data_IF_515507738411
#
_entry.id   IF_515507738411
#
_cell.length_a   1.000
_cell.length_b   1.000
_cell.length_c   1.000
_cell.angle_alpha   90.00
_cell.angle_beta   90.00
_cell.angle_gamma   90.00
#
_symmetry.space_group_name_H-M   'P 1'
#
loop_
_entity.id
_entity.type
_entity.pdbx_description
1 polymer ?
#
# COMPACT_ATOMS: atom_id res chain seq x y z
N UNK A 1 37.32 25.77 20.23
CA UNK A 1 38.63 26.68 19.65
C UNK A 1 38.56 27.94 18.83
N UNK A 2 39.62 28.53 19.82
CA UNK A 2 39.05 30.08 18.92
C UNK A 2 40.97 30.00 18.12
N UNK A 3 40.90 30.18 17.23
CA UNK A 3 42.29 30.01 15.90
C UNK A 3 42.17 31.48 15.06
N UNK A 4 42.40 32.92 15.72
CA UNK A 4 42.38 34.14 15.65
C UNK A 4 43.83 34.42 14.33
N UNK A 5 43.86 33.21 13.50
CA UNK A 5 45.08 34.22 12.36
C UNK A 5 44.42 35.51 11.78
N UNK A 6 45.50 36.57 12.14
CA UNK A 6 45.27 37.55 10.84
C UNK A 6 43.91 38.24 10.90
N UNK A 7 42.70 38.56 12.00
CA UNK A 7 41.77 39.42 12.21
C UNK A 7 40.55 39.26 10.92
N UNK A 8 40.62 37.99 10.56
CA UNK A 8 38.90 37.38 10.06
C UNK A 8 38.58 36.43 10.89
N UNK A 9 37.40 36.02 11.02
CA UNK A 9 37.31 35.25 12.38
C UNK A 9 36.81 33.37 11.51
N UNK A 10 37.52 32.72 11.12
CA UNK A 10 37.57 31.72 10.32
C UNK A 10 36.44 30.76 10.71
N UNK A 11 36.58 30.66 11.96
CA UNK A 11 35.58 29.18 13.05
C UNK A 11 35.25 29.87 14.00
N UNK A 12 33.97 29.62 14.63
CA UNK A 12 33.41 29.24 15.78
C UNK A 12 32.51 28.55 16.13
N UNK A 13 32.57 27.63 17.34
CA UNK A 13 31.38 27.00 17.93
C UNK A 13 31.30 26.39 19.05
N UNK A 14 30.25 26.60 19.95
CA UNK A 14 29.51 25.80 20.78
C UNK A 14 28.91 25.06 20.19
N UNK A 15 30.11 23.69 20.20
CA UNK A 15 30.25 22.16 20.10
C UNK A 15 28.54 21.72 21.28
N UNK A 16 27.67 21.02 21.55
CA UNK A 16 27.44 20.46 20.25
C UNK A 16 25.71 21.21 19.24
N UNK A 17 25.68 22.22 20.11
CA UNK A 17 25.14 23.46 19.64
C UNK A 17 24.78 24.16 18.09
N UNK A 18 26.23 24.87 18.00
CA UNK A 18 26.04 25.81 16.96
C UNK A 18 27.76 25.50 16.78
N UNK A 19 27.80 25.58 15.31
CA UNK A 19 29.57 25.52 14.54
C UNK A 19 29.60 26.82 13.09
N UNK A 20 30.61 27.50 12.91
CA UNK A 20 30.25 27.90 11.58
C UNK A 20 31.93 28.21 11.52
N UNK A 21 31.97 27.59 9.94
CA UNK A 21 33.38 27.88 9.58
C UNK A 21 33.03 28.54 7.82
N UNK A 22 34.20 29.52 7.88
CA UNK A 22 33.97 30.50 6.62
C UNK A 22 34.29 29.73 5.54
N UNK A 23 33.14 29.91 4.51
CA UNK A 23 33.59 29.30 3.50
C UNK A 23 32.97 27.18 3.39
N UNK A 24 32.78 26.98 4.00
CA UNK A 24 32.77 25.45 4.71
C UNK A 24 30.91 24.81 5.22
N UNK A 25 30.97 25.51 6.38
CA UNK A 25 29.50 24.73 6.71
C UNK A 25 29.21 26.07 8.40
N UNK A 26 28.20 26.18 8.19
CA UNK A 26 27.32 26.43 9.76
C UNK A 26 26.51 25.37 10.09
N UNK A 27 26.20 25.36 11.30
CA UNK A 27 25.29 24.23 12.02
C UNK A 27 24.82 24.68 13.19
N UNK A 28 23.18 24.57 13.56
CA UNK A 28 22.53 24.98 14.68
C UNK A 28 21.64 23.95 15.28
N UNK A 29 21.93 22.50 15.73
CA UNK A 29 21.49 21.61 15.93
C UNK A 29 19.87 22.15 16.21
N UNK A 30 18.84 21.30 15.56
CA UNK A 30 18.91 19.90 14.35
C UNK A 30 19.75 20.77 12.70
N UNK A 31 19.61 21.92 12.69
CA UNK A 31 20.01 22.34 11.38
C UNK A 31 20.97 22.42 11.06
N UNK A 32 21.75 21.57 9.88
CA UNK A 32 23.32 21.73 9.34
C UNK A 32 22.90 22.21 8.12
N UNK A 33 24.53 23.27 7.65
CA UNK A 33 24.20 23.79 5.90
C UNK A 33 25.33 24.26 5.97
N UNK A 34 25.87 23.08 4.80
CA UNK A 34 27.59 22.73 4.68
C UNK A 34 27.47 23.83 2.83
N UNK A 35 28.35 24.95 2.66
CA UNK A 35 28.58 25.14 1.64
C UNK A 35 30.08 24.89 1.53
N UNK A 36 29.87 23.95 0.48
CA UNK A 36 31.53 22.96 0.26
C UNK A 36 32.24 23.98 -1.06
N UNK A 37 33.32 23.63 -1.34
CA UNK A 37 34.34 24.43 -2.25
C UNK A 37 33.89 23.83 -3.26
N UNK A 38 33.16 23.03 -4.15
CA UNK A 38 32.89 22.51 -5.33
C UNK A 38 31.69 22.17 -5.31
N UNK A 39 30.84 23.12 -5.74
CA UNK A 39 29.24 22.99 -5.97
C UNK A 39 28.66 23.83 -4.39
N UNK A 40 27.50 24.32 -5.21
CA UNK A 40 26.45 24.95 -3.68
C UNK A 40 26.00 23.65 -2.82
N UNK A 41 26.53 23.42 -2.19
CA UNK A 41 25.49 22.22 -0.95
C UNK A 41 24.88 22.40 -0.57
N UNK A 42 23.80 22.24 0.33
CA UNK A 42 22.82 23.13 1.25
C UNK A 42 22.17 21.88 1.92
N UNK A 43 21.81 21.29 2.94
CA UNK A 43 21.24 20.21 3.63
C UNK A 43 20.45 21.53 4.79
N UNK A 44 19.72 20.76 5.15
CA UNK A 44 18.89 21.52 6.53
C UNK A 44 17.69 20.84 6.89
N UNK A 45 18.33 19.73 7.55
CA UNK A 45 17.68 18.40 8.42
C UNK A 45 16.75 17.41 7.08
N UNK A 46 15.80 17.20 7.57
CA UNK A 46 15.21 16.44 5.94
C UNK A 46 15.44 17.07 4.68
N UNK A 47 15.43 18.29 4.65
CA UNK A 47 15.98 18.72 3.32
C UNK A 47 17.22 19.19 2.71
N UNK A 48 17.54 18.52 1.73
CA UNK A 48 18.69 18.42 0.93
C UNK A 48 18.94 18.95 -0.32
N UNK A 49 19.53 20.29 -0.38
CA UNK A 49 19.69 20.82 -1.77
C UNK A 49 21.41 20.53 -2.18
N UNK A 50 21.35 20.31 -3.43
CA UNK A 50 22.47 19.97 -4.20
C UNK A 50 22.81 20.42 -5.58
N UNK A 51 23.53 21.38 -5.90
CA UNK A 51 23.89 22.14 -7.18
C UNK A 51 24.85 21.77 -7.39
N UNK A 52 25.33 20.34 -8.60
CA UNK A 52 26.47 20.13 -9.16
C UNK A 52 27.51 21.00 -10.23
N UNK A 53 26.18 21.78 -10.64
CA UNK A 53 27.05 22.14 -11.76
C UNK A 53 25.75 23.51 -11.94
N UNK A 54 25.70 24.84 -13.35
CA UNK A 54 25.25 25.99 -13.19
C UNK A 54 23.52 25.18 -13.28
N UNK A 55 23.67 24.47 -14.46
CA UNK A 55 22.26 23.72 -14.65
C UNK A 55 21.73 22.58 -14.06
N UNK A 56 22.34 21.74 -13.10
CA UNK A 56 21.85 20.83 -12.33
C UNK A 56 21.14 20.91 -10.66
N UNK A 57 20.47 20.37 -10.27
CA UNK A 57 19.48 20.68 -9.10
C UNK A 57 19.06 19.23 -8.46
N UNK A 58 19.25 19.22 -7.71
CA UNK A 58 18.47 18.19 -6.50
C UNK A 58 18.16 18.46 -5.50
N UNK A 59 16.60 18.51 -4.91
CA UNK A 59 16.09 18.57 -3.65
C UNK A 59 15.46 17.90 -3.31
N UNK A 60 16.12 17.25 -2.15
CA UNK A 60 15.05 15.92 -1.03
C UNK A 60 14.16 17.11 -0.24
N UNK A 61 13.07 16.25 -0.20
CA UNK A 61 12.43 17.22 1.25
C UNK A 61 11.77 16.28 1.70
N UNK A 62 11.89 15.36 2.62
CA UNK A 62 11.23 14.03 3.10
C UNK A 62 11.93 13.04 2.19
N UNK A 63 9.93 12.54 2.09
CA UNK A 63 10.08 12.00 0.94
C UNK A 63 10.17 11.42 -0.12
N UNK A 64 10.13 13.41 -0.68
CA UNK A 64 10.22 13.72 -2.35
C UNK A 64 11.81 14.41 -2.58
N UNK A 65 12.19 13.51 -3.68
CA UNK A 65 13.32 14.05 -4.11
C UNK A 65 12.83 14.37 -5.87
N UNK A 66 13.65 15.25 -5.94
CA UNK A 66 13.70 15.67 -7.38
C UNK A 66 14.98 16.20 -8.00
N UNK A 67 15.30 15.95 -9.15
CA UNK A 67 16.58 15.84 -9.80
C UNK A 67 16.35 16.78 -11.15
N UNK A 68 17.69 17.48 -11.54
CA UNK A 68 17.68 17.71 -12.60
C UNK A 68 19.36 17.75 -13.02
N UNK A 69 19.64 17.57 -14.29
CA UNK A 69 20.92 17.40 -14.98
C UNK A 69 20.52 17.36 -16.24
N UNK A 70 21.91 18.41 -16.39
CA UNK A 70 21.88 19.07 -17.82
C UNK A 70 23.01 17.84 -18.51
N UNK A 71 23.27 17.12 -18.93
CA UNK A 71 24.85 16.28 -19.22
C UNK A 71 24.67 16.28 -20.75
N UNK A 72 23.90 17.40 -21.27
CA UNK A 72 23.85 17.02 -23.22
C UNK A 72 22.70 16.74 -23.37
N UNK A 73 21.48 16.24 -22.71
CA UNK A 73 20.44 16.04 -22.60
C UNK A 73 19.79 16.79 -21.86
N UNK A 74 18.53 17.49 -21.38
CA UNK A 74 17.83 17.78 -20.03
C UNK A 74 17.35 16.49 -19.74
N UNK A 75 17.97 16.18 -18.64
CA UNK A 75 16.97 15.31 -17.62
C UNK A 75 16.34 16.16 -16.04
N UNK A 76 15.05 15.60 -15.78
CA UNK A 76 14.30 15.42 -14.46
C UNK A 76 14.01 14.67 -14.52
N UNK A 77 13.95 14.32 -13.13
CA UNK A 77 13.81 13.37 -12.28
C UNK A 77 12.66 13.87 -11.26
N UNK A 78 11.63 13.47 -10.79
CA UNK A 78 10.45 13.20 -9.49
C UNK A 78 10.03 11.96 -8.79
N UNK A 79 10.31 11.76 -7.63
CA UNK A 79 9.97 10.63 -6.64
C UNK A 79 9.84 11.00 -5.37
N UNK A 80 8.58 10.71 -5.04
CA UNK A 80 8.29 10.11 -3.51
C UNK A 80 8.07 8.37 -3.37
N UNK A 81 9.48 8.37 -2.48
CA UNK A 81 9.58 7.42 -1.95
C UNK A 81 8.27 6.65 -1.18
N UNK A 82 7.87 5.16 -1.38
CA UNK A 82 7.94 4.28 -2.45
C UNK A 82 7.08 4.36 -3.46
N UNK A 83 5.74 5.28 -3.85
CA UNK A 83 5.22 5.25 -4.59
C UNK A 83 5.09 5.75 -5.72
N UNK A 84 5.80 7.11 -6.02
CA UNK A 84 6.32 7.70 -7.35
C UNK A 84 7.55 7.73 -7.87
N UNK A 85 7.91 7.61 -9.10
CA UNK A 85 9.13 7.69 -9.38
C UNK A 85 9.37 8.25 -10.64
N UNK A 86 9.86 8.92 -11.42
CA UNK A 86 9.67 9.82 -12.07
C UNK A 86 10.98 10.13 -13.24
N UNK A 87 10.92 9.95 -14.24
CA UNK A 87 12.48 10.62 -15.04
C UNK A 87 12.07 10.50 -16.46
N UNK A 88 12.39 12.07 -16.69
CA UNK A 88 12.25 12.58 -18.29
C UNK A 88 13.52 12.99 -18.70
N UNK A 89 14.05 11.96 -20.40
CA UNK A 89 15.25 12.55 -20.42
C UNK A 89 14.93 12.89 -22.35
N UNK A 90 15.31 14.35 -22.47
CA UNK A 90 14.42 14.74 -23.15
C UNK A 90 13.22 14.55 -23.43
N UNK A 91 12.76 14.23 -25.21
CA UNK A 91 10.92 14.12 -25.05
C UNK A 91 10.87 12.39 -24.31
N UNK A 92 11.37 11.33 -23.84
CA UNK A 92 11.54 10.38 -22.97
C UNK A 92 10.81 10.52 -21.66
N UNK A 93 9.78 9.76 -21.65
CA UNK A 93 9.35 9.79 -20.36
C UNK A 93 9.45 8.31 -19.53
N UNK A 94 9.85 7.85 -18.36
CA UNK A 94 10.38 6.33 -17.69
C UNK A 94 9.47 6.68 -16.01
N UNK A 95 8.68 5.87 -15.54
CA UNK A 95 7.94 6.21 -14.38
C UNK A 95 7.43 4.54 -13.98
N UNK A 96 7.08 4.89 -12.18
CA UNK A 96 6.49 4.23 -11.49
C UNK A 96 5.48 5.07 -10.73
N UNK A 97 4.01 4.81 -11.18
CA UNK A 97 2.98 5.31 -10.49
C UNK A 97 2.18 3.84 -9.47
N UNK A 98 2.72 4.32 -8.06
CA UNK A 98 2.37 3.14 -7.37
C UNK A 98 2.85 1.26 -7.84
N UNK A 99 2.17 0.83 -8.53
CA UNK A 99 2.39 -0.47 -9.11
C UNK A 99 2.67 -0.34 -10.97
N UNK A 100 2.08 0.90 -11.25
CA UNK A 100 2.12 0.92 -12.59
C UNK A 100 3.41 1.28 -13.30
N UNK A 101 4.34 0.46 -14.12
CA UNK A 101 5.37 1.29 -15.03
C UNK A 101 4.48 1.94 -16.10
N UNK A 102 5.03 2.81 -16.28
CA UNK A 102 5.09 3.60 -17.47
C UNK A 102 6.33 4.27 -18.16
N UNK A 103 6.19 4.13 -19.34
CA UNK A 103 7.45 4.92 -20.29
C UNK A 103 6.89 5.33 -21.57
N UNK A 104 7.46 6.37 -21.98
CA UNK A 104 7.14 6.76 -23.53
C UNK A 104 8.12 8.06 -24.24
N UNK A 105 8.07 7.81 -25.14
CA UNK A 105 8.86 8.60 -26.06
C UNK A 105 7.88 8.57 -27.70
N UNK A 106 8.55 9.72 -28.52
CA UNK A 106 7.99 9.91 -29.77
C UNK A 106 8.05 8.75 -30.31
N UNK A 107 6.75 7.65 -30.82
CA UNK A 107 6.19 7.19 -31.29
C UNK A 107 6.75 5.70 -29.97
N UNK A 108 6.57 6.02 -29.15
CA UNK A 108 6.71 4.55 -28.63
C UNK A 108 6.02 5.01 -26.88
N UNK A 109 4.79 4.20 -26.74
CA UNK A 109 4.81 3.92 -25.43
C UNK A 109 4.28 3.08 -24.67
N UNK A 110 4.70 2.27 -23.50
CA UNK A 110 4.22 0.88 -22.55
C UNK A 110 3.59 1.57 -21.35
N UNK A 111 3.00 0.47 -20.68
CA UNK A 111 1.97 0.70 -19.89
C UNK A 111 2.55 -0.86 -19.27
N UNK A 112 2.95 -1.05 -18.18
CA UNK A 112 3.10 -2.58 -17.71
C UNK A 112 2.50 -2.35 -16.08
N UNK A 113 1.71 -3.25 -15.44
CA UNK A 113 2.05 -3.72 -14.14
C UNK A 113 2.19 -5.75 -13.84
N UNK A 114 3.05 -5.58 -12.97
CA UNK A 114 3.84 -6.99 -12.77
C UNK A 114 2.76 -7.97 -12.87
N UNK A 115 2.96 -9.08 -13.79
CA UNK A 115 1.89 -10.26 -14.26
C UNK A 115 0.91 -9.83 -14.44
N UNK A 116 -0.12 -8.86 -14.26
CA UNK A 116 -1.03 -8.67 -14.54
C UNK A 116 -1.20 -7.78 -15.95
N UNK A 117 -0.83 -6.90 -16.42
CA UNK A 117 -1.42 -6.13 -17.45
C UNK A 117 0.06 -5.77 -18.38
N UNK A 118 -0.35 -5.87 -19.61
CA UNK A 118 1.08 -5.14 -20.20
C UNK A 118 0.35 -4.30 -21.88
N UNK A 119 0.62 -3.29 -22.44
CA UNK A 119 -0.02 -2.47 -23.47
C UNK A 119 1.72 -1.62 -23.67
N UNK A 120 1.87 -2.45 -24.95
CA UNK A 120 2.93 -1.08 -25.58
C UNK A 120 2.37 -1.15 -27.02
N UNK A 121 2.59 0.51 -27.26
CA UNK A 121 2.49 1.09 -28.54
C UNK A 121 3.67 1.15 -28.95
N UNK A 122 4.01 0.75 -30.42
CA UNK A 122 5.37 1.40 -31.28
C UNK A 122 4.87 1.75 -32.54
N UNK A 123 4.78 3.28 -33.18
CA UNK A 123 4.87 3.74 -34.25
C UNK A 123 6.66 3.99 -34.70
N UNK A 124 6.57 3.79 -35.97
CA UNK A 124 7.83 3.52 -37.04
C UNK A 124 7.13 4.09 -38.13
N UNK A 125 8.35 4.20 -39.14
CA UNK A 125 7.73 4.78 -40.52
C UNK A 125 6.94 3.89 -41.82
N UNK A 126 7.06 2.43 -41.11
CA UNK A 126 6.39 1.37 -41.77
C UNK A 126 5.00 1.20 -41.27
N UNK A 127 4.07 2.14 -39.84
CA UNK A 127 3.38 2.19 -39.66
C UNK A 127 3.13 1.97 -37.58
N UNK A 128 1.55 1.77 -37.32
CA UNK A 128 1.68 1.42 -36.53
C UNK A 128 1.49 0.06 -35.44
N UNK A 129 2.35 -0.41 -34.62
CA UNK A 129 1.97 -1.65 -33.72
C UNK A 129 1.64 -1.25 -32.55
N UNK A 130 0.72 -2.68 -31.83
CA UNK A 130 0.33 -2.41 -30.40
C UNK A 130 0.20 -3.95 -29.99
N UNK A 131 0.71 -3.90 -28.86
CA UNK A 131 0.60 -5.33 -28.75
C UNK A 131 -0.06 -5.14 -26.56
N UNK A 132 -0.94 -6.16 -26.80
CA UNK A 132 -1.61 -5.67 -25.25
C UNK A 132 -1.75 -7.40 -24.53
N UNK A 133 -1.07 -7.44 -23.28
CA UNK A 133 -1.46 -8.56 -22.74
C UNK A 133 -2.10 -8.61 -21.13
N UNK A 134 -2.48 -9.65 -20.79
CA UNK A 134 -3.26 -9.27 -19.29
C UNK A 134 -2.79 -11.03 -18.87
N UNK A 135 -3.14 -10.88 -17.65
CA UNK A 135 -2.66 -12.29 -16.26
C UNK A 135 -1.81 -13.32 -17.15
N UNK A 136 -0.63 -12.72 -17.41
CA UNK A 136 0.54 -13.30 -17.75
C UNK A 136 0.28 -13.60 -18.97
N UNK A 137 0.00 -13.13 -20.07
CA UNK A 137 -0.14 -12.86 -21.39
C UNK A 137 -1.46 -14.18 -21.79
N UNK A 138 -2.13 -14.61 -20.81
CA UNK A 138 -3.38 -15.63 -20.84
C UNK A 138 -4.19 -14.89 -22.22
N UNK A 139 -4.48 -13.58 -21.92
CA UNK A 139 -5.55 -12.61 -22.86
C UNK A 139 -4.42 -12.23 -23.70
N UNK A 140 -4.10 -12.23 -24.82
CA UNK A 140 -3.39 -10.98 -25.54
C UNK A 140 -3.88 -10.70 -27.22
N UNK A 141 -3.44 -9.31 -27.28
CA UNK A 141 -3.78 -8.78 -28.34
C UNK A 141 -2.98 -8.31 -29.29
N UNK A 142 -2.06 -8.54 -30.29
CA UNK A 142 -0.71 -7.87 -30.85
C UNK A 142 -1.84 -7.51 -32.65
N UNK A 143 -1.65 -6.23 -32.82
CA UNK A 143 -1.82 -5.32 -33.70
C UNK A 143 -0.69 -4.95 -34.46
N UNK A 144 -0.47 -5.26 -35.90
CA UNK A 144 0.12 -4.52 -36.74
C UNK A 144 -0.26 -3.75 -38.35
N UNK A 145 0.31 -2.87 -38.66
CA UNK A 145 -0.23 -2.50 -40.23
C UNK A 145 -1.08 -3.92 -41.36
N UNK A 146 -0.72 -4.96 -41.00
CA UNK A 146 -1.27 -5.77 -41.68
C UNK A 146 -1.47 -7.27 -40.99
N UNK A 147 -1.68 -7.13 -39.91
CA UNK A 147 -1.96 -8.06 -38.91
C UNK A 147 -2.44 -8.06 -37.85
N UNK A 148 -3.35 -8.57 -37.69
CA UNK A 148 -3.72 -8.67 -36.32
C UNK A 148 -4.18 -9.99 -35.32
N UNK A 149 -3.98 -10.23 -34.42
CA UNK A 149 -3.76 -11.08 -33.83
C UNK A 149 -4.23 -11.50 -32.24
N UNK A 150 -5.28 -12.32 -31.84
CA UNK A 150 -6.04 -12.44 -30.62
C UNK A 150 -5.54 -13.89 -30.44
N UNK A 151 -5.80 -13.61 -28.40
CA UNK A 151 -5.19 -14.97 -27.87
C UNK A 151 -5.71 -15.22 -26.69
N UNK A 152 -6.88 -16.30 -26.49
CA UNK A 152 -7.38 -16.29 -25.43
C UNK A 152 -6.57 -18.08 -24.21
N UNK A 153 -6.30 -17.60 -23.33
CA UNK A 153 -5.82 -18.63 -22.53
C UNK A 153 -4.32 -19.26 -23.91
N UNK A 154 -3.18 -18.50 -23.77
CA UNK A 154 -2.42 -19.30 -24.49
C UNK A 154 -2.77 -19.76 -26.12
N UNK A 155 -3.69 -19.07 -26.90
CA UNK A 155 -4.19 -19.84 -27.76
C UNK A 155 -5.15 -21.03 -27.87
N UNK A 156 -5.48 -22.01 -26.54
CA UNK A 156 -5.82 -22.89 -26.14
C UNK A 156 -7.39 -23.06 -26.42
N UNK A 157 -7.68 -21.85 -25.71
CA UNK A 157 -9.40 -22.01 -25.70
C UNK A 157 -9.65 -20.91 -27.36
N UNK A 158 -9.49 -19.96 -27.18
CA UNK A 158 -9.36 -19.45 -28.70
C UNK A 158 -8.19 -18.88 -28.72
N UNK A 159 -7.99 -18.47 -30.57
CA UNK A 159 -7.10 -17.68 -31.30
C UNK A 159 -7.72 -16.92 -32.44
N UNK A 160 -6.93 -15.93 -33.07
CA UNK A 160 -7.48 -15.34 -34.54
C UNK A 160 -6.29 -14.58 -34.97
N UNK A 161 -6.15 -14.68 -36.16
CA UNK A 161 -5.07 -14.67 -37.10
C UNK A 161 -5.70 -13.36 -37.95
N UNK A 162 -5.61 -12.03 -38.53
CA UNK A 162 -5.88 -11.44 -39.74
C UNK A 162 -4.60 -11.05 -40.25
N UNK A 163 -4.64 -11.35 -41.91
CA UNK A 163 -3.46 -10.88 -42.62
C UNK A 163 -3.91 -9.96 -43.73
N UNK A 164 -3.89 -8.75 -43.87
CA UNK A 164 -4.23 -7.65 -44.94
C UNK A 164 -3.36 -8.18 -46.17
N UNK A 165 -3.41 -8.55 -46.99
CA UNK A 165 -1.96 -9.11 -47.57
C UNK A 165 -2.68 -9.70 -49.04
N UNK A 166 -2.81 -8.53 -50.26
CA UNK A 166 -3.16 -8.77 -50.99
C UNK A 166 -4.53 -9.66 -51.72
N UNK A 167 -5.64 -9.29 -51.99
CA UNK A 167 -6.63 -10.02 -53.04
C UNK A 167 -6.95 -11.79 -52.97
N UNK A 168 -7.00 -12.54 -51.48
CA UNK A 168 -7.94 -13.35 -51.29
C UNK A 168 -7.89 -14.19 -50.41
N UNK A 169 -7.90 -13.09 -49.08
CA UNK A 169 -7.72 -13.51 -47.68
C UNK A 169 -9.06 -14.32 -47.36
N UNK A 170 -9.15 -15.85 -47.64
CA UNK A 170 -9.63 -16.35 -46.56
C UNK A 170 -9.61 -16.62 -45.13
N UNK A 171 -10.59 -16.36 -44.24
CA UNK A 171 -10.70 -16.28 -43.05
C UNK A 171 -10.94 -18.17 -42.51
N UNK A 172 -9.70 -18.01 -41.95
CA UNK A 172 -9.41 -19.56 -41.40
C UNK A 172 -9.50 -19.21 -39.60
N UNK A 173 -10.16 -19.51 -39.10
CA UNK A 173 -10.73 -19.93 -37.36
C UNK A 173 -9.27 -21.20 -37.67
N UNK A 174 -8.37 -21.17 -37.13
CA UNK A 174 -7.43 -21.75 -36.67
C UNK A 174 -7.97 -22.99 -35.77
N UNK A 175 -8.02 -23.95 -36.08
CA UNK A 175 -8.54 -25.41 -35.39
C UNK A 175 -7.60 -25.79 -34.49
N UNK A 176 -8.11 -25.72 -32.92
CA UNK A 176 -6.91 -26.22 -31.60
C UNK A 176 -6.32 -27.75 -32.44
N UNK A 177 -5.10 -27.43 -32.18
CA UNK A 177 -3.96 -28.24 -32.94
C UNK A 177 -3.84 -29.77 -31.63
N UNK A 178 -4.52 -30.87 -32.46
CA UNK A 178 -5.02 -31.85 -32.04
C UNK A 178 -4.06 -32.79 -32.94
N UNK A 179 -2.69 -33.08 -32.63
CA UNK A 179 -1.84 -34.08 -33.65
C UNK A 179 -3.18 -35.46 -33.59
N UNK A 180 -3.89 -35.38 -34.90
CA UNK A 180 -4.28 -36.94 -35.17
C UNK A 180 -3.41 -37.80 -36.10
N UNK A 181 -2.64 -38.56 -35.33
CA UNK A 181 -1.48 -39.49 -36.01
C UNK A 181 -2.31 -40.77 -36.10
N UNK A 182 -3.15 -41.06 -36.34
CA UNK A 182 -3.52 -42.47 -36.97
C UNK A 182 -3.49 -42.76 -38.43
N UNK A 183 -2.45 -43.21 -38.83
CA UNK A 183 -2.59 -44.04 -40.62
C UNK A 183 -3.09 -45.43 -40.09
N UNK A 184 -4.47 -45.88 -40.40
CA UNK A 184 -4.86 -47.12 -40.79
C UNK A 184 -5.51 -47.13 -41.90
N UNK A 185 -5.13 -47.66 -42.96
CA UNK A 185 -5.62 -47.93 -44.06
C UNK A 185 -6.79 -49.33 -44.03
N UNK A 186 -8.02 -49.13 -43.98
CA UNK A 186 -8.50 -50.57 -44.58
C UNK A 186 -9.82 -50.07 -45.05
N UNK A 187 -10.50 -50.51 -46.44
CA UNK A 187 -11.27 -50.45 -47.80
C UNK A 187 -12.71 -50.91 -47.67
N UNK A 188 -13.79 -49.92 -47.51
CA UNK A 188 -15.05 -50.52 -47.24
C UNK A 188 -15.74 -49.27 -47.43
N UNK A 189 -16.58 -49.47 -48.70
CA UNK A 189 -17.54 -49.14 -48.91
C UNK A 189 -18.86 -49.14 -48.43
N UNK A 190 -19.37 -47.82 -47.54
CA UNK A 190 -20.75 -47.85 -47.76
C UNK A 190 -21.36 -46.67 -47.16
N UNK A 191 -22.33 -45.81 -47.42
CA UNK A 191 -22.82 -44.47 -47.42
C UNK A 191 -23.83 -45.06 -45.76
N UNK A 192 -23.39 -44.11 -45.00
CA UNK A 192 -24.08 -44.23 -44.11
C UNK A 192 -25.11 -42.78 -43.85
N UNK A 193 -26.52 -42.90 -43.89
CA UNK A 193 -27.56 -41.77 -43.31
C UNK A 193 -27.38 -41.83 -42.26
N UNK A 194 -27.22 -40.77 -41.81
CA UNK A 194 -27.91 -40.12 -40.51
C UNK A 194 -29.21 -39.90 -40.46
N UNK A 195 -29.90 -41.52 -40.11
CA UNK A 195 -31.27 -41.79 -39.71
C UNK A 195 -31.43 -41.53 -37.78
N UNK A 196 -32.20 -40.58 -37.52
CA UNK A 196 -32.29 -40.23 -36.35
C UNK A 196 -33.65 -40.95 -35.36
N UNK A 197 -33.40 -41.98 -35.51
CA UNK A 197 -34.66 -43.42 -34.95
C UNK A 197 -34.70 -42.95 -33.62
N UNK A 198 -35.94 -42.21 -33.05
CA UNK A 198 -36.22 -42.32 -31.77
C UNK A 198 -37.13 -43.57 -31.35
N UNK A 199 -36.43 -44.37 -31.30
CA UNK A 199 -37.31 -45.70 -30.89
C UNK A 199 -38.07 -45.72 -29.30
N UNK A 200 -39.12 -45.72 -29.48
CA UNK A 200 -39.99 -45.67 -27.90
C UNK A 200 -40.83 -46.22 -27.89
N UNK A 201 -40.19 -47.79 -26.86
CA UNK A 201 -39.91 -48.84 -26.50
C UNK A 201 -41.30 -48.73 -25.15
N UNK A 202 -42.11 -48.90 -25.07
CA UNK A 202 -43.16 -48.59 -24.21
C UNK A 202 -43.19 -50.37 -23.30
N UNK A 203 -43.72 -50.78 -21.97
CA UNK A 203 -43.21 -51.92 -21.09
C UNK A 203 -42.40 -52.29 -20.60
N UNK A 204 -42.11 -52.84 -18.99
CA UNK A 204 -42.98 -53.01 -18.15
C UNK A 204 -42.31 -53.23 -16.58
N UNK A 205 -43.02 -52.49 -15.77
CA UNK A 205 -42.98 -53.37 -14.12
C UNK A 205 -41.22 -52.55 -13.13
N UNK A 206 -41.40 -51.72 -12.18
CA UNK A 206 -41.84 -52.17 -11.46
C UNK A 206 -39.89 -51.64 -10.55
N UNK A 207 -39.82 -50.58 -10.24
CA UNK A 207 -38.89 -49.94 -9.01
C UNK A 207 -39.29 -48.53 -9.19
N UNK A 208 -38.83 -47.77 -8.16
CA UNK A 208 -39.31 -46.08 -7.96
C UNK A 208 -38.07 -45.55 -8.48
N UNK A 209 -37.50 -44.83 -9.61
CA UNK A 209 -36.12 -44.90 -10.07
C UNK A 209 -36.23 -43.10 -9.85
N UNK A 210 -35.67 -42.69 -9.52
CA UNK A 210 -35.38 -41.03 -9.91
C UNK A 210 -34.86 -41.16 -10.87
N UNK A 211 -35.45 -40.35 -11.84
CA UNK A 211 -35.40 -39.78 -13.20
C UNK A 211 -33.86 -38.81 -13.44
N UNK A 212 -33.10 -39.08 -13.16
CA UNK A 212 -31.89 -38.63 -13.77
C UNK A 212 -31.68 -38.24 -15.13
N UNK A 213 -31.90 -37.11 -15.52
CA UNK A 213 -31.57 -36.16 -16.66
C UNK A 213 -30.00 -35.48 -16.94
N UNK A 214 -29.18 -36.28 -17.95
CA UNK A 214 -27.92 -35.51 -18.11
C UNK A 214 -27.85 -35.64 -19.36
N UNK A 215 -27.61 -33.90 -19.85
CA UNK A 215 -26.87 -34.00 -21.24
C UNK A 215 -25.24 -33.40 -21.07
N UNK A 216 -24.32 -34.05 -22.13
CA UNK A 216 -23.31 -34.33 -21.99
C UNK A 216 -22.87 -33.98 -23.44
N UNK A 217 -21.60 -33.07 -23.49
CA UNK A 217 -20.99 -32.36 -24.48
C UNK A 217 -19.34 -32.39 -24.39
N UNK A 218 -19.19 -33.62 -24.14
CA UNK A 218 -17.50 -33.62 -23.68
C UNK A 218 -16.91 -34.44 -24.66
N UNK A 219 -15.74 -33.69 -25.68
CA UNK A 219 -14.52 -34.14 -25.85
C UNK A 219 -13.69 -35.13 -25.82
N UNK A 220 -13.72 -35.59 -24.14
CA UNK A 220 -12.72 -36.77 -23.09
C UNK A 220 -13.16 -36.66 -21.88
N UNK A 221 -14.16 -37.42 -21.59
CA UNK A 221 -14.36 -37.46 -20.10
C UNK A 221 -14.16 -38.73 -19.84
N UNK A 222 -13.70 -39.40 -18.34
CA UNK A 222 -13.93 -40.49 -17.87
C UNK A 222 -14.92 -40.74 -16.48
N UNK A 223 -15.60 -41.49 -15.65
CA UNK A 223 -15.87 -41.92 -14.40
C UNK A 223 -15.51 -43.09 -13.84
N UNK A 224 -15.02 -43.10 -12.84
CA UNK A 224 -14.77 -44.00 -11.94
C UNK A 224 -15.33 -44.28 -10.56
N UNK A 225 -16.54 -44.50 -10.07
CA UNK A 225 -17.10 -44.54 -8.89
C UNK A 225 -17.16 -45.84 -8.28
N UNK A 226 -16.91 -45.97 -7.05
CA UNK A 226 -17.30 -46.65 -5.83
C UNK A 226 -18.31 -46.68 -5.22
N UNK A 227 -19.08 -47.19 -4.10
CA UNK A 227 -19.87 -47.60 -3.36
C UNK A 227 -19.64 -45.87 -2.24
N UNK A 228 -18.69 -45.54 -2.37
CA UNK A 228 -18.32 -44.74 -1.00
C UNK A 228 -17.93 -43.21 -1.75
N UNK A 229 -17.25 -43.33 -2.82
CA UNK A 229 -16.44 -42.43 -3.47
C UNK A 229 -16.54 -42.34 -4.97
N UNK A 230 -16.10 -41.08 -5.28
CA UNK A 230 -16.69 -41.12 -7.12
C UNK A 230 -15.41 -40.21 -7.34
N UNK A 231 -14.59 -40.77 -8.85
CA UNK A 231 -13.33 -39.57 -8.97
C UNK A 231 -13.95 -39.53 -10.35
N UNK A 232 -13.87 -37.73 -10.92
CA UNK A 232 -14.27 -37.36 -12.34
C UNK A 232 -13.24 -36.58 -12.77
N UNK A 233 -12.62 -36.93 -14.30
CA UNK A 233 -12.08 -36.62 -14.94
C UNK A 233 -12.28 -36.34 -16.40
N UNK A 234 -12.44 -34.68 -16.51
CA UNK A 234 -13.00 -34.27 -17.94
C UNK A 234 -11.82 -32.92 -18.16
N UNK A 235 -11.53 -33.50 -19.85
CA UNK A 235 -10.29 -32.53 -20.15
C UNK A 235 -11.12 -31.32 -20.85
N UNK A 236 -12.46 -31.56 -21.52
CA UNK A 236 -12.80 -30.20 -21.76
C UNK A 236 -14.86 -30.33 -21.82
N UNK A 237 -14.67 -30.18 -20.28
CA UNK A 237 -16.23 -29.97 -20.31
C UNK A 237 -16.69 -28.39 -20.84
N UNK A 238 -17.20 -28.22 -21.77
CA UNK A 238 -17.85 -26.86 -22.09
C UNK A 238 -19.32 -26.59 -21.38
N UNK A 239 -19.91 -27.56 -20.62
CA UNK A 239 -20.98 -27.20 -19.60
C UNK A 239 -21.29 -28.72 -18.84
N UNK A 240 -21.52 -28.69 -17.74
CA UNK A 240 -22.31 -29.78 -17.04
C UNK A 240 -23.45 -29.24 -16.22
N UNK A 241 -24.47 -30.30 -16.24
CA UNK A 241 -25.65 -29.80 -15.44
C UNK A 241 -25.94 -31.20 -14.84
N UNK A 242 -25.91 -31.63 -13.16
CA UNK A 242 -26.14 -32.48 -12.55
C UNK A 242 -27.27 -31.96 -11.50
N UNK A 243 -28.12 -32.69 -11.37
CA UNK A 243 -29.58 -32.77 -10.25
C UNK A 243 -30.10 -34.23 -9.74
N UNK A 244 -29.67 -34.26 -8.76
CA UNK A 244 -30.02 -35.34 -7.82
C UNK A 244 -31.17 -34.75 -6.60
N UNK A 245 -31.55 -36.14 -5.97
CA UNK A 245 -32.20 -35.93 -5.07
C UNK A 245 -31.43 -34.92 -3.57
N UNK A 246 -30.25 -34.95 -3.65
CA UNK A 246 -29.09 -34.59 -2.14
C UNK A 246 -28.50 -33.51 -2.86
N UNK A 247 -28.31 -33.20 -4.11
CA UNK A 247 -27.61 -32.03 -4.69
C UNK A 247 -27.67 -31.97 -6.22
N UNK A 248 -26.97 -30.41 -6.34
CA UNK A 248 -27.67 -29.46 -7.59
C UNK A 248 -25.59 -29.25 -7.65
N UNK A 249 -25.51 -29.23 -8.95
CA UNK A 249 -24.15 -28.92 -8.96
C UNK A 249 -23.88 -27.99 -10.57
N UNK A 250 -23.86 -26.68 -10.62
CA UNK A 250 -23.70 -26.51 -12.02
C UNK A 250 -22.15 -25.54 -11.86
N UNK A 251 -21.74 -26.73 -13.62
CA UNK A 251 -20.00 -26.02 -13.93
C UNK A 251 -20.13 -25.18 -14.88
N UNK A 252 -19.56 -23.91 -14.57
CA UNK A 252 -19.05 -23.78 -16.24
C UNK A 252 -17.31 -23.22 -16.18
N UNK A 253 -16.91 -23.47 -17.18
CA UNK A 253 -15.44 -23.36 -17.63
C UNK A 253 -14.55 -23.56 -16.39
N UNK A 254 -13.70 -24.53 -16.72
CA UNK A 254 -11.98 -24.45 -16.54
C UNK A 254 -11.43 -25.44 -16.79
N UNK A 255 -10.09 -25.06 -17.98
CA UNK A 255 -9.76 -26.14 -18.97
C UNK A 255 -9.55 -27.12 -17.91
N UNK A 256 -9.50 -27.88 -16.91
CA UNK A 256 -9.28 -28.84 -16.14
C UNK A 256 -10.21 -28.50 -14.99
N UNK A 257 -10.91 -29.74 -14.54
CA UNK A 257 -11.39 -30.08 -13.29
C UNK A 257 -11.18 -31.36 -12.62
N UNK A 258 -10.87 -31.10 -11.31
CA UNK A 258 -10.42 -32.33 -10.57
C UNK A 258 -11.15 -32.23 -9.28
N UNK A 259 -12.29 -33.12 -9.19
CA UNK A 259 -12.93 -33.82 -8.05
C UNK A 259 -13.07 -34.80 -7.32
N UNK A 260 -12.95 -35.01 -5.60
CA UNK A 260 -12.84 -35.68 -5.12
C UNK A 260 -13.87 -35.52 -3.72
N UNK A 261 -14.45 -36.58 -3.62
CA UNK A 261 -15.45 -36.23 -2.55
C UNK A 261 -15.32 -37.67 -1.99
N UNK A 262 -15.37 -37.22 0.11
CA UNK A 262 -15.10 -38.32 1.09
C UNK A 262 -15.87 -38.13 2.11
N UNK A 263 -17.47 -38.55 1.74
CA UNK A 263 -18.21 -38.28 3.18
C UNK A 263 -18.59 -36.94 3.03
N UNK A 264 -18.77 -36.33 4.19
CA UNK A 264 -18.77 -34.23 4.16
C UNK A 264 -17.45 -33.55 3.60
N UNK A 265 -16.77 -34.17 3.08
CA UNK A 265 -15.20 -33.41 2.42
C UNK A 265 -15.51 -33.60 1.17
N UNK A 266 -15.19 -32.36 0.44
CA UNK A 266 -15.21 -32.10 -0.92
C UNK A 266 -13.72 -31.26 -1.19
N UNK A 267 -12.85 -32.14 -2.29
CA UNK A 267 -11.54 -31.16 -2.81
C UNK A 267 -12.00 -30.78 -4.05
N UNK A 268 -11.59 -29.90 -4.97
CA UNK A 268 -11.92 -29.44 -6.35
C UNK A 268 -10.93 -28.81 -6.91
N UNK A 269 -9.88 -29.08 -7.95
CA UNK A 269 -9.57 -28.12 -8.48
C UNK A 269 -10.33 -27.53 -9.72
N UNK A 270 -10.55 -26.64 -10.20
CA UNK A 270 -11.79 -25.27 -10.81
C UNK A 270 -10.70 -25.15 -11.94
N UNK A 271 -9.81 -25.17 -12.80
CA UNK A 271 -8.66 -24.47 -13.37
C UNK A 271 -7.71 -23.80 -12.41
N UNK A 272 -6.84 -22.58 -12.21
CA UNK A 272 -6.16 -22.01 -11.38
C UNK A 272 -7.09 -22.39 -9.84
N UNK A 273 -8.34 -22.44 -9.12
CA UNK A 273 -9.06 -21.98 -8.64
C UNK A 273 -9.12 -23.69 -7.78
N UNK A 274 -7.87 -23.91 -6.54
CA UNK A 274 -8.11 -24.87 -5.77
C UNK A 274 -9.59 -24.43 -4.60
N UNK A 275 -10.71 -25.85 -4.31
CA UNK A 275 -11.23 -25.54 -3.15
C UNK A 275 -11.38 -26.84 -2.78
N UNK A 276 -11.49 -26.77 -1.22
CA UNK A 276 -12.00 -27.52 -0.25
C UNK A 276 -12.56 -27.23 0.70
N UNK A 277 -14.26 -27.91 0.68
CA UNK A 277 -14.90 -27.62 1.55
C UNK A 277 -15.17 -28.68 2.88
N UNK A 278 -15.52 -28.71 3.87
CA UNK A 278 -15.79 -29.67 4.90
C UNK A 278 -17.18 -28.67 5.74
N UNK A 279 -18.04 -29.79 5.48
CA UNK A 279 -19.69 -29.38 5.25
C UNK A 279 -19.80 -28.93 6.72
N UNK A 280 -20.31 -27.56 7.09
CA UNK A 280 -20.49 -27.19 8.53
C UNK A 280 -19.08 -26.46 8.66
N UNK A 281 -17.96 -27.09 8.57
CA UNK A 281 -16.28 -26.51 9.36
C UNK A 281 -15.92 -25.76 8.52
N UNK A 282 -15.15 -26.22 7.29
CA UNK A 282 -14.48 -25.19 6.73
C UNK A 282 -14.65 -25.04 5.31
N UNK A 283 -14.44 -23.85 4.55
CA UNK A 283 -14.17 -23.80 3.30
C UNK A 283 -13.10 -22.58 2.82
N UNK A 284 -12.57 -23.76 2.07
CA UNK A 284 -11.27 -22.76 1.16
C UNK A 284 -11.37 -23.19 -0.62
N UNK A 285 -11.10 -21.54 -0.59
CA UNK A 285 -10.60 -21.41 -2.05
C UNK A 285 -9.19 -20.71 -2.17
N UNK A 286 -8.28 -21.28 -3.33
CA UNK A 286 -7.34 -21.12 -3.47
C UNK A 286 -7.05 -21.29 -4.93
N UNK A 287 -6.34 -19.69 -5.26
CA UNK A 287 -5.55 -19.58 -6.62
C UNK A 287 -4.52 -18.92 -6.44
N UNK A 288 -2.72 -19.96 -7.40
CA UNK A 288 -1.93 -19.81 -7.09
C UNK A 288 -1.50 -18.34 -7.41
N UNK A 289 -1.47 -17.47 -7.01
CA UNK A 289 -0.19 -15.99 -6.88
C UNK A 289 -1.57 -14.66 -6.86
N UNK A 290 -3.17 -15.11 -6.83
CA UNK A 290 -4.14 -14.12 -7.46
C UNK A 290 -5.20 -13.97 -6.19
N UNK A 291 -5.09 -14.89 -5.05
CA UNK A 291 -6.27 -15.26 -4.14
C UNK A 291 -6.21 -16.48 -3.42
N UNK A 292 -6.30 -15.86 -2.02
CA UNK A 292 -6.77 -17.25 -1.34
C UNK A 292 -8.06 -17.07 -0.35
N UNK A 293 -8.83 -17.67 -0.25
CA UNK A 293 -10.14 -17.91 1.12
C UNK A 293 -10.05 -18.68 1.81
N UNK A 294 -10.25 -18.00 3.43
CA UNK A 294 -9.74 -19.73 4.08
C UNK A 294 -11.31 -19.54 5.47
N UNK A 295 -12.26 -19.71 5.15
CA UNK A 295 -13.50 -19.70 6.43
C UNK A 295 -13.35 -21.50 7.06
N UNK A 296 -12.89 -21.15 8.11
CA UNK A 296 -13.58 -21.88 9.28
C UNK A 296 -14.04 -21.80 10.70
N UNK A 297 -14.96 -22.91 11.11
CA UNK A 297 -15.77 -22.64 12.43
C UNK A 297 -14.75 -23.39 13.31
N UNK A 298 -14.20 -23.13 14.63
CA UNK A 298 -13.46 -23.51 15.23
C UNK A 298 -14.27 -24.34 16.30
N UNK A 299 -13.42 -25.35 17.52
CA UNK A 299 -13.98 -26.21 18.46
C UNK A 299 -15.50 -25.27 19.52
N UNK A 300 -15.33 -23.96 19.94
CA UNK A 300 -15.68 -23.08 20.45
C UNK A 300 -16.64 -22.92 19.61
N UNK A 301 -17.29 -23.30 18.01
CA UNK A 301 -18.42 -22.33 17.53
C UNK A 301 -18.04 -20.67 16.94
N UNK A 302 -16.90 -20.64 17.17
CA UNK A 302 -16.46 -19.46 16.66
C UNK A 302 -15.90 -19.60 15.11
N UNK A 303 -16.19 -18.14 14.28
CA UNK A 303 -15.97 -18.64 13.01
C UNK A 303 -15.03 -17.28 12.83
N UNK A 304 -14.41 -17.70 11.80
CA UNK A 304 -12.82 -17.15 11.48
C UNK A 304 -12.99 -16.92 9.82
N UNK A 305 -12.70 -16.32 9.29
CA UNK A 305 -12.47 -15.71 7.62
C UNK A 305 -11.52 -15.06 7.15
N UNK A 306 -10.28 -15.65 6.64
CA UNK A 306 -9.22 -14.95 6.10
C UNK A 306 -9.48 -14.96 4.66
N UNK A 307 -8.94 -13.82 3.67
CA UNK A 307 -8.96 -13.87 2.34
C UNK A 307 -7.58 -12.93 2.36
N UNK A 308 -6.83 -13.28 1.12
CA UNK A 308 -5.36 -13.09 0.60
C UNK A 308 -5.67 -12.75 -1.06
N UNK A 309 -4.72 -11.69 -1.25
CA UNK A 309 -4.66 -11.21 -2.80
C UNK A 309 -3.45 -10.99 -2.71
N UNK A 310 -3.03 -11.16 -4.33
CA UNK A 310 -2.15 -11.47 -5.13
C UNK A 310 -1.16 -11.03 -4.07
N UNK A 311 -0.53 -12.17 -3.72
CA UNK A 311 0.88 -12.73 -3.32
C UNK A 311 0.92 -12.27 -1.65
N UNK A 312 -0.63 -12.44 -1.16
CA UNK A 312 -0.43 -11.64 0.23
C UNK A 312 -0.22 -10.28 0.66
N UNK A 313 -0.35 -9.30 -0.96
CA UNK A 313 0.17 -8.24 -0.61
C UNK A 313 -1.00 -7.77 -0.21
N UNK A 314 -2.56 -8.37 -0.47
CA UNK A 314 -3.68 -7.65 0.53
C UNK A 314 -4.25 -8.90 1.30
N UNK A 315 -4.54 -8.53 2.46
CA UNK A 315 -5.15 -9.68 2.97
C UNK A 315 -6.15 -9.18 4.36
N UNK A 316 -7.31 -9.85 4.34
CA UNK A 316 -8.28 -9.56 5.66
C UNK A 316 -8.61 -10.54 6.04
N UNK A 317 -8.97 -10.38 7.63
CA UNK A 317 -9.28 -11.44 8.58
C UNK A 317 -9.91 -11.08 9.32
N UNK A 318 -11.17 -11.62 9.79
CA UNK A 318 -12.17 -11.11 10.30
C UNK A 318 -12.81 -12.73 11.37
N UNK A 319 -13.07 -12.38 12.75
CA UNK A 319 -13.69 -13.31 13.07
C UNK A 319 -14.81 -12.84 14.10
N UNK A 320 -15.19 -13.24 14.80
CA UNK A 320 -16.83 -12.97 15.37
C UNK A 320 -16.70 -11.42 16.17
N UNK A 321 -15.76 -10.93 16.75
CA UNK A 321 -15.11 -9.97 17.49
C UNK A 321 -13.88 -9.15 16.92
N UNK A 322 -13.09 -9.45 15.86
CA UNK A 322 -11.49 -8.12 15.22
C UNK A 322 -12.00 -9.30 14.35
N UNK A 323 -11.55 -7.60 13.28
CA UNK A 323 -11.41 -7.43 12.12
C UNK A 323 -9.80 -6.71 11.84
N UNK A 324 -9.33 -7.30 10.71
CA UNK A 324 -8.08 -6.87 10.21
C UNK A 324 -7.76 -6.84 8.59
N UNK A 325 -7.72 -5.43 7.72
CA UNK A 325 -7.29 -5.79 6.73
C UNK A 325 -6.09 -5.48 6.53
N UNK A 326 -4.91 -5.66 5.93
CA UNK A 326 -3.61 -5.51 5.43
C UNK A 326 -3.33 -5.34 4.13
N UNK A 327 -2.80 -4.30 4.16
CA UNK A 327 -2.17 -3.67 2.77
C UNK A 327 -0.47 -3.50 2.35
N UNK A 328 -0.29 -4.24 1.23
CA UNK A 328 1.54 -4.05 0.86
C UNK A 328 2.19 -4.49 1.67
N UNK A 329 1.94 -5.97 2.37
CA UNK A 329 2.68 -6.55 3.01
C UNK A 329 2.98 -6.20 4.51
N UNK A 330 1.52 -5.29 4.49
CA UNK A 330 2.06 -4.36 6.33
C UNK A 330 2.02 -3.05 6.22
N UNK A 331 2.73 -2.41 4.77
CA UNK A 331 2.82 -1.03 4.74
C UNK A 331 1.35 -0.31 5.49
N UNK A 332 0.11 -1.02 4.82
CA UNK A 332 -1.01 -0.55 5.53
C UNK A 332 -1.96 -1.38 6.37
N UNK A 333 -2.44 -1.08 7.18
CA UNK A 333 -3.17 -1.60 8.15
C UNK A 333 -4.36 -1.13 8.70
N UNK A 334 -5.55 -1.76 8.70
CA UNK A 334 -6.30 -1.23 9.56
C UNK A 334 -6.86 -2.93 10.14
N UNK A 335 -7.60 -2.50 11.75
CA UNK A 335 -7.92 -3.67 12.38
C UNK A 335 -8.73 -2.98 13.84
N UNK A 336 -10.00 -3.52 14.06
CA UNK A 336 -10.90 -3.31 15.26
C UNK A 336 -11.06 -4.39 16.03
N UNK A 337 -10.90 -4.31 17.48
CA UNK A 337 -11.29 -5.50 17.87
C UNK A 337 -12.42 -5.20 18.90
N UNK A 338 -13.73 -5.56 18.93
CA UNK A 338 -15.10 -5.14 19.50
C UNK A 338 -15.11 -5.53 20.87
N UNK A 339 -14.20 -6.12 21.53
CA UNK A 339 -13.68 -6.42 23.08
C UNK A 339 -13.52 -4.75 23.62
N UNK A 340 -12.30 -4.58 23.08
CA UNK A 340 -11.66 -3.30 24.12
C UNK A 340 -12.34 -1.75 23.36
N UNK A 341 -13.21 -2.14 22.10
CA UNK A 341 -13.35 -0.97 21.57
C UNK A 341 -12.10 -0.70 20.93
N UNK A 342 -11.21 -1.59 20.43
CA UNK A 342 -10.01 -1.18 19.70
C UNK A 342 -9.82 -0.96 18.48
N UNK A 343 -9.38 0.36 17.98
CA UNK A 343 -9.25 0.68 16.33
C UNK A 343 -7.92 0.75 16.42
N UNK A 344 -6.85 0.10 15.71
CA UNK A 344 -5.67 0.80 14.77
C UNK A 344 -5.53 0.31 13.37
N UNK A 345 -4.87 1.72 13.17
CA UNK A 345 -4.90 2.13 11.77
C UNK A 345 -3.61 2.54 11.38
N UNK A 346 -2.74 2.00 10.26
CA UNK A 346 -1.27 2.97 9.55
C UNK A 346 -1.58 3.10 8.38
N UNK A 347 -0.99 3.72 8.16
CA UNK A 347 0.51 3.46 6.55
C UNK A 347 1.14 4.21 6.73
N UNK A 348 1.95 3.22 6.34
CA UNK A 348 3.46 3.64 6.79
C UNK A 348 4.34 3.93 5.19
N UNK A 349 5.20 5.41 5.38
CA UNK A 349 5.59 6.50 6.43
C UNK A 349 4.52 7.36 7.06
N UNK A 350 3.34 7.21 6.24
CA UNK A 350 2.14 8.15 6.45
C UNK A 350 1.94 8.98 7.38
N UNK A 351 1.11 7.76 8.25
CA UNK A 351 0.44 8.12 9.15
C UNK A 351 0.43 6.33 10.42
N UNK A 352 0.48 7.01 11.48
CA UNK A 352 0.38 5.54 12.15
C UNK A 352 -0.87 5.66 13.12
N UNK A 353 -2.05 5.56 13.71
CA UNK A 353 -3.36 5.91 14.36
C UNK A 353 -3.36 4.19 15.36
N UNK A 354 -4.06 4.89 16.57
CA UNK A 354 -3.85 3.84 17.42
C UNK A 354 -4.72 4.34 18.91
N UNK A 355 -6.21 3.57 19.03
CA UNK A 355 -6.94 3.50 20.03
C UNK A 355 -7.89 2.73 20.64
N UNK A 356 -7.74 2.80 21.88
CA UNK A 356 -8.49 1.68 22.85
C UNK A 356 -9.78 2.51 23.29
N UNK A 357 -10.50 2.12 24.33
CA UNK A 357 -11.39 2.17 25.14
C UNK A 357 -11.26 3.94 26.31
N UNK A 358 -9.54 3.72 26.25
CA UNK A 358 -8.98 4.55 27.44
C UNK A 358 -7.97 5.80 27.06
N UNK A 359 -7.50 5.33 25.58
CA UNK A 359 -6.36 6.42 25.14
C UNK A 359 -6.45 6.07 24.04
N UNK A 360 -5.80 7.35 23.06
CA UNK A 360 -5.67 7.55 21.86
C UNK A 360 -4.33 7.99 21.00
N UNK A 361 -3.57 7.45 20.33
CA UNK A 361 -1.97 7.91 19.82
C UNK A 361 -2.37 7.66 18.83
N UNK A 362 -0.88 9.19 17.77
CA UNK A 362 -1.47 9.43 16.80
C UNK A 362 0.03 10.08 16.00
N UNK A 363 0.97 9.44 15.33
CA UNK A 363 1.67 9.68 14.38
C UNK A 363 1.77 10.20 13.26
N UNK A 364 2.54 11.04 12.72
CA UNK A 364 2.16 11.79 11.30
C UNK A 364 3.69 12.28 11.41
N UNK A 365 4.44 10.98 10.51
CA UNK A 365 6.23 11.90 10.35
C UNK A 365 6.30 12.64 9.47
N UNK A 366 5.80 13.01 7.89
CA UNK A 366 5.82 13.67 7.49
C UNK A 366 6.08 14.96 7.73
N UNK A 367 4.63 15.20 8.85
CA UNK A 367 4.86 16.40 9.50
C UNK A 367 5.11 16.42 10.70
N UNK A 368 5.95 15.76 11.29
CA UNK A 368 6.82 15.49 12.72
C UNK A 368 5.39 15.71 14.21
N UNK A 369 4.41 15.61 13.66
CA UNK A 369 3.32 15.65 14.71
C UNK A 369 3.09 14.28 15.18
N UNK A 370 3.11 13.92 16.83
CA UNK A 370 2.76 13.42 17.75
C UNK A 370 1.32 13.67 18.40
N UNK A 371 0.64 12.55 18.81
CA UNK A 371 -0.34 13.23 20.11
C UNK A 371 -0.68 11.82 20.61
N UNK A 372 -0.83 11.72 22.02
CA UNK A 372 -1.35 10.84 22.95
C UNK A 372 -2.24 11.65 23.84
N UNK A 373 -3.66 10.75 23.94
CA UNK A 373 -4.73 11.23 25.08
C UNK A 373 -5.28 10.06 25.72
N UNK A 374 -5.68 10.71 26.89
CA UNK A 374 -6.07 9.63 28.12
C UNK A 374 -7.02 10.30 29.22
N UNK A 375 -7.52 9.49 29.32
CA UNK A 375 -8.43 10.29 30.69
C UNK A 375 -7.62 11.29 31.20
N UNK A 376 -6.23 10.51 31.72
CA UNK A 376 -5.41 11.23 33.04
C UNK A 376 -4.51 12.05 32.06
N UNK A 377 -4.36 11.82 30.98
CA UNK A 377 -2.77 12.24 30.42
C UNK A 377 -3.07 12.64 28.65
N UNK A 378 -2.29 13.90 28.11
CA UNK A 378 -2.74 14.20 27.22
C UNK A 378 -1.22 14.90 26.62
N UNK A 379 -0.54 14.82 25.55
CA UNK A 379 0.67 15.11 24.95
C UNK A 379 0.29 15.41 23.28
N UNK A 380 0.73 16.93 23.22
CA UNK A 380 0.53 17.04 21.53
C UNK A 380 1.71 18.07 21.00
N UNK A 381 3.14 17.40 20.10
CA UNK A 381 3.90 18.15 19.83
C UNK A 381 3.49 18.06 17.61
N UNK A 382 3.09 19.54 17.38
CA UNK A 382 3.38 19.39 16.27
C UNK A 382 4.74 20.28 15.38
N UNK A 383 5.37 19.76 14.57
CA UNK A 383 6.46 20.02 14.10
C UNK A 383 7.78 20.11 15.16
N UNK A 384 7.65 18.79 15.29
CA UNK A 384 9.13 18.64 17.06
C UNK A 384 8.66 19.34 17.77
N UNK A 385 7.47 19.92 18.63
CA UNK A 385 6.98 21.28 19.76
C UNK A 385 7.29 22.58 19.18
N UNK A 386 8.12 23.11 18.19
CA UNK A 386 8.08 24.47 17.44
C UNK A 386 7.08 24.98 17.59
N UNK A 387 6.22 24.66 16.87
CA UNK A 387 4.48 25.49 16.92
C UNK A 387 3.92 25.25 17.61
N UNK A 388 3.54 23.79 17.82
CA UNK A 388 3.08 24.02 19.32
C UNK A 388 2.93 22.39 20.07
N UNK A 389 3.23 22.70 21.19
CA UNK A 389 3.25 21.39 22.17
C UNK A 389 2.34 21.86 23.67
N UNK A 390 1.66 20.45 23.47
CA UNK A 390 1.29 20.53 24.79
C UNK A 390 1.38 19.48 25.79
N UNK A 391 2.05 19.31 26.98
CA UNK A 391 1.69 18.11 28.00
C UNK A 391 1.16 18.27 29.05
N UNK A 392 0.55 17.64 29.80
CA UNK A 392 -0.95 17.38 30.69
C UNK A 392 -0.85 15.99 31.31
N UNK A 393 -0.69 16.04 32.54
CA UNK A 393 -0.90 14.81 33.78
C UNK A 393 -1.66 15.39 34.56
N UNK A 394 -3.00 14.88 34.48
CA UNK A 394 -3.90 15.26 35.31
C UNK A 394 -3.50 14.57 37.29
N UNK A 395 -2.63 13.57 37.09
CA UNK A 395 -2.40 12.91 38.38
C UNK A 395 -1.46 14.06 38.97
N UNK A 396 -0.26 14.45 38.69
CA UNK A 396 0.88 15.61 38.73
C UNK A 396 -0.15 17.08 39.22
N UNK A 397 -1.00 16.79 38.63
CA UNK A 397 -1.56 18.17 38.72
C UNK A 397 -0.73 19.54 37.72
N UNK A 398 -0.29 19.00 36.25
CA UNK A 398 0.53 19.82 35.65
C UNK A 398 -0.35 20.16 33.83
N UNK A 399 0.06 21.25 33.60
CA UNK A 399 -0.27 21.81 32.00
C UNK A 399 0.68 22.57 31.76
N UNK A 400 1.19 21.86 30.27
CA UNK A 400 2.35 22.35 30.07
C UNK A 400 2.02 22.88 28.49
N UNK A 401 1.86 23.97 28.30
CA UNK A 401 1.74 24.43 26.34
C UNK A 401 2.55 25.42 25.47
N UNK A 402 3.14 25.21 24.61
CA UNK A 402 3.96 26.04 24.13
C UNK A 402 3.21 26.19 22.47
N UNK A 403 3.56 27.39 22.57
CA UNK A 403 2.78 27.96 20.98
C UNK A 403 3.65 29.22 20.11
N UNK A 404 3.95 28.69 18.85
CA UNK A 404 4.91 29.85 17.70
C UNK A 404 3.83 31.04 17.65
N UNK A 405 3.68 32.25 17.98
CA UNK A 405 3.06 33.12 17.46
C UNK A 405 4.08 34.02 17.18
N UNK A 406 3.63 35.16 15.91
CA UNK A 406 4.46 36.24 15.08
C UNK A 406 6.12 35.67 15.12
N UNK A 407 6.53 34.41 14.87
CA UNK A 407 7.92 34.19 15.65
C UNK A 407 8.04 34.12 16.40
N UNK A 408 7.66 34.33 17.81
CA UNK A 408 8.30 33.86 19.45
C UNK A 408 7.45 32.99 19.96
N UNK A 409 8.23 32.23 20.48
CA UNK A 409 7.58 30.99 21.19
C UNK A 409 7.12 31.83 22.77
N UNK A 410 5.84 31.26 22.77
CA UNK A 410 5.26 31.26 23.94
C UNK A 410 4.96 30.01 24.26
N UNK A 411 5.02 29.77 26.26
CA UNK A 411 4.91 29.01 26.95
C UNK A 411 4.02 29.46 28.37
N UNK A 412 3.15 28.25 28.68
CA UNK A 412 2.56 28.59 29.69
C UNK A 412 2.18 27.09 30.68
N UNK A 413 2.75 27.30 31.67
CA UNK A 413 2.82 26.26 32.53
C UNK A 413 2.10 26.51 33.92
N UNK A 414 1.20 25.43 33.96
CA UNK A 414 0.56 25.12 35.26
C UNK A 414 1.05 24.16 36.13
N UNK A 415 1.12 23.97 37.50
CA UNK A 415 2.00 22.68 38.21
C UNK A 415 0.50 23.40 40.21
N UNK A 416 -0.66 22.64 40.11
CA UNK A 416 -1.32 22.62 40.59
C UNK A 416 -0.89 21.83 42.37
N UNK A 417 0.10 21.12 41.94
CA UNK A 417 0.66 19.92 42.93
C UNK A 417 1.61 21.54 43.77
N UNK A 418 1.80 22.49 43.56
CA UNK A 418 2.99 23.29 44.06
C UNK A 418 1.83 25.01 43.97
N UNK A 419 0.63 24.42 45.15
CA UNK A 419 0.27 25.31 45.51
C UNK A 419 -0.70 26.17 44.43
N UNK A 420 -1.38 25.48 42.87
CA UNK A 420 -1.38 26.32 42.12
C UNK A 420 -0.56 27.38 41.17
N UNK A 421 1.00 26.60 41.28
CA UNK A 421 1.77 28.01 40.76
C UNK A 421 1.28 27.39 38.94
N UNK A 422 1.68 28.86 38.53
CA UNK A 422 1.42 29.03 37.44
C UNK A 422 2.72 30.04 36.36
N UNK A 423 3.43 29.99 35.49
CA UNK A 423 4.24 30.09 34.83
C UNK A 423 4.00 30.35 33.35
N UNK A 424 3.96 31.65 33.06
CA UNK A 424 3.93 31.70 31.51
C UNK A 424 4.54 32.85 30.72
N UNK A 425 5.17 32.96 29.41
CA UNK A 425 6.44 33.69 29.12
C UNK A 425 6.56 33.54 28.16
N UNK A 426 7.82 33.98 27.20
CA UNK A 426 8.30 34.18 25.65
C UNK A 426 9.65 33.28 26.13
N UNK A 427 10.34 33.04 24.94
CA UNK A 427 11.72 31.70 24.72
C UNK A 427 12.19 31.10 26.04
N UNK A 428 10.74 30.19 26.70
CA UNK A 428 10.83 29.48 28.14
C UNK A 428 11.88 31.10 28.75
N UNK A 429 10.64 32.25 29.00
CA UNK A 429 11.10 32.97 30.34
C UNK A 429 12.44 33.92 30.22
N UNK A 430 12.90 33.69 28.39
CA UNK A 430 14.19 34.45 28.43
C UNK A 430 14.19 36.00 28.29
N UNK A 431 12.87 35.92 27.39
CA UNK A 431 12.33 37.36 26.99
C UNK A 431 11.53 38.07 28.22
N UNK A 432 10.40 37.61 28.35
CA UNK A 432 9.73 37.53 29.52
C UNK A 432 9.27 36.47 29.93
N UNK A 433 8.63 36.60 32.03
CA UNK A 433 8.29 35.60 32.47
C UNK A 433 7.40 36.37 33.17
N UNK A 434 6.23 35.76 33.68
CA UNK A 434 5.26 35.73 35.07
C UNK A 434 5.05 34.64 36.00
N UNK A 435 5.35 34.79 36.75
CA UNK A 435 5.01 33.12 37.93
C UNK A 435 3.98 33.68 38.60
N UNK A 436 3.17 32.83 39.26
CA UNK A 436 2.14 32.94 40.43
C UNK A 436 1.99 31.95 41.08
N UNK A 437 1.87 31.78 42.28
CA UNK A 437 1.58 31.07 43.64
C UNK A 437 0.86 31.23 44.15
N UNK A 438 -0.79 31.55 44.25
CA UNK A 438 -1.84 31.67 44.80
C UNK A 438 -1.72 31.21 46.55
N UNK A 439 -1.38 30.13 46.91
CA UNK A 439 -1.02 29.19 48.29
C UNK A 439 0.24 30.55 48.89
N UNK A 440 0.99 31.08 48.09
CA UNK A 440 2.00 32.01 48.77
C UNK A 440 1.72 33.52 49.02
N UNK A 441 1.14 33.44 48.29
CA UNK A 441 0.77 35.27 47.60
C UNK A 441 1.98 35.76 46.75
N UNK A 442 2.56 34.36 46.59
CA UNK A 442 3.99 34.92 45.52
C UNK A 442 3.34 35.52 44.36
N UNK A 443 3.64 36.63 43.50
CA UNK A 443 3.97 37.22 42.21
C UNK A 443 5.24 37.46 41.48
N UNK A 444 5.72 37.03 40.38
CA UNK A 444 6.94 37.52 39.88
C UNK A 444 6.87 37.50 38.43
N UNK A 445 7.53 38.60 37.96
CA UNK A 445 7.37 38.98 36.96
C UNK A 445 8.56 39.94 35.99
N UNK A 446 9.70 38.82 34.94
CA UNK A 446 10.37 39.02 34.48
C UNK A 446 10.93 39.90 32.99
N UNK A 447 11.44 40.96 32.69
CA UNK A 447 11.76 41.09 31.34
C UNK A 447 13.19 40.56 31.18
N UNK A 448 13.95 40.23 30.26
CA UNK A 448 15.02 39.43 29.79
C UNK A 448 15.73 39.46 30.97
N UNK A 449 15.52 37.75 31.59
CA UNK A 449 15.99 37.34 32.87
C UNK A 449 16.60 38.07 33.91
N UNK A 450 18.03 38.57 33.49
CA UNK A 450 19.08 39.55 33.76
C UNK A 450 19.25 40.63 34.37
N UNK A 451 18.27 41.72 32.93
CA UNK A 451 17.90 42.94 33.35
C UNK A 451 16.92 43.34 34.48
N UNK A 452 16.21 42.85 34.75
CA UNK A 452 14.80 43.27 35.43
C UNK A 452 14.28 42.11 36.02
N UNK A 453 13.74 42.14 37.26
CA UNK A 453 12.26 41.53 37.92
C UNK A 453 12.13 41.83 38.95
N UNK A 454 10.70 41.39 39.06
CA UNK A 454 9.56 42.21 40.22
C UNK A 454 8.98 41.25 41.52
N UNK A 455 9.53 40.77 42.10
CA UNK A 455 9.16 39.72 42.74
C UNK A 455 8.16 40.24 44.24
N UNK A 456 7.27 39.50 44.34
CA UNK A 456 5.94 40.09 45.52
C UNK A 456 5.91 38.74 46.03
N UNK A 457 6.23 38.40 47.28
CA UNK A 457 6.44 37.77 48.40
C UNK A 457 5.65 37.71 50.09
N UNK A 458 5.68 37.26 50.71
CA UNK A 458 5.29 37.52 52.15
C UNK A 458 6.12 38.45 53.13
N UNK A 459 7.21 39.42 52.23
CA UNK A 459 8.33 39.70 53.36
C UNK A 459 8.26 40.89 52.55
N UNK A 460 7.93 41.21 51.00
CA UNK A 460 7.17 42.51 50.52
C UNK A 460 7.35 42.57 48.76
N UNK A 461 7.24 43.66 48.66
CA UNK A 461 7.82 43.54 47.55
C UNK A 461 9.79 43.93 46.90
N UNK A 462 10.29 42.91 46.00
CA UNK A 462 11.53 43.18 45.68
C UNK A 462 11.52 43.85 44.70
N UNK A 463 12.46 44.39 44.41
CA UNK A 463 13.00 44.63 42.28
C UNK A 463 14.40 44.07 41.98
N UNK A 464 14.79 43.57 41.41
CA UNK A 464 16.07 43.53 40.85
C UNK A 464 16.56 43.90 39.53
N UNK A 465 17.47 44.84 39.36
CA UNK A 465 17.84 45.31 37.69
C UNK A 465 19.09 45.08 37.81
N UNK A 466 19.73 44.54 37.29
CA UNK A 466 21.00 43.73 36.35
C UNK A 466 21.63 43.36 37.47
N UNK A 467 20.70 42.14 38.13
CA UNK A 467 21.47 41.54 38.92
C UNK A 467 21.25 42.26 40.42
N UNK A 468 20.96 43.10 40.89
CA UNK A 468 21.01 43.91 41.95
C UNK A 468 19.95 43.99 42.49
N UNK A 469 19.69 44.04 43.61
CA UNK A 469 17.94 43.54 44.69
C UNK A 469 17.78 45.06 45.12
N UNK A 470 16.79 45.46 44.96
CA UNK A 470 16.25 46.53 45.65
C UNK A 470 14.80 46.81 46.25
N UNK A 471 14.11 47.10 47.33
CA UNK A 471 13.08 47.41 48.00
C UNK A 471 12.92 46.92 49.45
N UNK A 472 11.54 46.91 50.39
CA UNK A 472 11.74 46.68 51.50
C UNK A 472 11.73 45.30 51.41
#
# INVERSE_FOLDING_TARGET
SWDTREGEVEEYGFFPILGYKKNDHFYLLPLYVANGPEGDRSHWGPIYYYKNTDNSLDLLLGPFLYGNENYGTESTSFHIFPLFYNWWEGDRYTGFEGIVFLESEPGYSRQYIPLLYENIHSQNDSGSTRDFSMLLHTISYESAPRRAEFSFFFRIVAGYKSHTGSSNSYLRPESPLVPVNYALNSSGSSSAETDLDIDRSSSSSGSGRSSENFWNFNLLSFVVASSDSSFHQSFVPLYWYGSDSESTAFHLFPLLTLNYWEGNEYKGLFGPVYVHTIEGQRSRYYTPLLFEYDWRKTENNQEYGSTTFLLNAFDYEADSQQKAFTLLYGLGKYSSDDRDTAFHNHFLPVYWYDRDSYRSKMLLPPLLTYSYESEKASSRWIVLGLLYYRDRDDKKQTDLNGYLLNGLLYYDNYRGSQNGFHEWGSLYGWLWDYEVEPGSNYEKISFLKFVFSRTKDSDGTHYRIFGAKFGN
#
